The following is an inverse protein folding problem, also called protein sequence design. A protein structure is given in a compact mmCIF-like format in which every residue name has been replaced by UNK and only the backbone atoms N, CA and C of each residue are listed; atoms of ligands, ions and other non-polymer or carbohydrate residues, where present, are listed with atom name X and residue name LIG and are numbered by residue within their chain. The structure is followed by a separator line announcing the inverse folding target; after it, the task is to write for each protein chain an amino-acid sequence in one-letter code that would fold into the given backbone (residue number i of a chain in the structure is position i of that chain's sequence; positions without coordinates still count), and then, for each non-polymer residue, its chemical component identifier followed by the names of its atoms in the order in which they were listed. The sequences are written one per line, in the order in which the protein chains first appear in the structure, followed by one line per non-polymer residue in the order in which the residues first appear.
data_IF_653518625284
#
_entry.id   IF_653518625284
#
_cell.length_a   1.000
_cell.length_b   1.000
_cell.length_c   1.000
_cell.angle_alpha   90.00
_cell.angle_beta   90.00
_cell.angle_gamma   90.00
#
_symmetry.space_group_name_H-M   'P 1'
#
loop_
_entity.id
_entity.type
_entity.pdbx_description
1 polymer ?
#
# COMPACT_ATOMS: atom_id res chain seq x y z
N UNK A 1 15.56 -31.92 -4.58
CA UNK A 1 14.81 -30.89 -4.02
C UNK A 1 15.74 -29.91 -4.12
N UNK A 2 15.33 -28.69 -4.30
CA UNK A 2 15.95 -27.14 -4.50
C UNK A 2 16.11 -26.92 -2.96
N UNK A 3 17.19 -26.56 -2.75
CA UNK A 3 17.54 -26.12 -1.33
C UNK A 3 17.00 -24.75 -1.55
N UNK A 4 16.10 -23.98 -0.69
CA UNK A 4 15.58 -23.07 -0.70
C UNK A 4 16.84 -22.44 0.07
N UNK A 5 16.79 -21.36 -0.55
CA UNK A 5 18.11 -20.65 0.17
C UNK A 5 17.66 -19.80 0.67
N UNK A 6 18.16 -19.94 2.30
CA UNK A 6 17.53 -19.64 3.32
C UNK A 6 16.90 -17.50 3.33
N UNK A 7 16.09 -17.18 3.85
CA UNK A 7 16.12 -15.54 3.62
C UNK A 7 17.32 -14.61 4.11
N UNK A 8 17.41 -13.89 3.38
CA UNK A 8 18.42 -12.65 4.11
C UNK A 8 17.79 -11.99 5.03
N UNK A 9 18.24 -12.39 6.39
CA UNK A 9 17.07 -11.34 7.20
C UNK A 9 18.21 -9.92 7.68
N UNK A 10 17.13 -9.11 7.80
CA UNK A 10 17.81 -7.59 8.19
C UNK A 10 18.06 -7.96 9.61
N UNK A 11 18.99 -7.01 9.95
CA UNK A 11 19.58 -7.08 11.76
C UNK A 11 18.56 -5.97 12.65
N UNK A 12 18.07 -6.81 13.40
CA UNK A 12 16.93 -5.51 14.26
C UNK A 12 17.38 -4.07 14.73
N UNK A 13 18.64 -3.73 14.81
CA UNK A 13 19.05 -2.40 15.06
C UNK A 13 19.03 -1.85 13.69
N UNK A 14 18.77 -2.54 12.14
CA UNK A 14 18.53 -1.90 11.01
C UNK A 14 17.51 -1.29 10.81
N UNK A 15 16.15 -2.48 11.08
CA UNK A 15 14.79 -2.26 11.70
C UNK A 15 14.25 -0.85 11.86
N UNK A 16 14.57 -1.19 13.23
CA UNK A 16 14.44 -0.14 14.29
C UNK A 16 15.29 1.71 13.90
N UNK A 17 16.35 1.65 13.48
CA UNK A 17 16.79 2.62 13.00
C UNK A 17 16.31 2.94 11.95
N UNK A 18 15.63 1.96 10.91
CA UNK A 18 14.59 2.37 9.59
C UNK A 18 13.76 3.58 10.21
N UNK A 19 13.06 2.43 11.05
CA UNK A 19 11.49 2.62 11.22
C UNK A 19 11.86 4.19 12.13
N UNK A 20 12.47 4.52 12.79
CA UNK A 20 13.38 6.06 13.67
C UNK A 20 13.40 7.23 12.83
N UNK A 21 14.10 6.75 11.50
CA UNK A 21 14.76 7.73 10.59
C UNK A 21 13.38 8.16 9.64
N UNK A 22 12.46 7.36 9.36
CA UNK A 22 11.45 7.84 8.26
C UNK A 22 10.38 8.78 9.46
N UNK A 23 9.43 9.29 8.58
CA UNK A 23 8.63 10.70 8.78
C UNK A 23 7.86 10.48 7.63
N UNK A 24 6.31 11.45 8.27
CA UNK A 24 6.26 11.92 6.60
C UNK A 24 6.18 13.46 5.86
N UNK A 25 7.33 12.80 4.97
CA UNK A 25 7.73 14.01 4.39
C UNK A 25 6.58 15.58 4.35
N UNK A 26 7.47 16.14 4.28
CA UNK A 26 5.93 17.26 4.05
C UNK A 26 6.72 18.38 2.88
N UNK A 27 8.17 17.96 2.54
CA UNK A 27 8.37 18.29 1.51
C UNK A 27 9.62 18.18 0.89
N UNK A 28 9.01 17.33 -0.39
CA UNK A 28 9.81 16.19 -1.34
C UNK A 28 10.80 17.39 -2.11
N UNK A 29 11.79 17.41 -2.69
CA UNK A 29 12.99 17.51 -3.85
C UNK A 29 11.89 17.01 -4.94
N UNK A 30 11.92 17.86 -5.75
CA UNK A 30 10.94 17.99 -6.87
C UNK A 30 11.92 16.76 -8.43
N UNK A 31 13.35 18.00 -8.02
CA UNK A 31 14.44 16.90 -8.91
C UNK A 31 14.93 15.79 -8.35
N UNK A 32 14.63 15.09 -7.10
CA UNK A 32 15.31 14.29 -6.79
C UNK A 32 14.02 12.46 -7.31
N UNK A 33 14.96 11.79 -7.64
CA UNK A 33 14.75 10.75 -7.93
C UNK A 33 14.73 9.44 -6.86
N UNK A 34 13.57 8.48 -7.28
CA UNK A 34 14.02 7.29 -6.29
C UNK A 34 15.21 6.50 -7.85
N UNK A 35 16.43 5.91 -6.99
CA UNK A 35 16.61 4.84 -7.66
C UNK A 35 15.94 3.65 -8.38
N UNK A 36 16.02 3.16 -9.61
CA UNK A 36 14.86 2.15 -10.10
C UNK A 36 14.86 1.08 -9.20
N UNK A 37 16.14 0.43 -9.22
CA UNK A 37 16.19 -0.87 -8.53
C UNK A 37 15.55 -1.22 -6.97
N UNK A 38 15.33 0.54 -6.43
CA UNK A 38 14.87 1.30 -5.02
C UNK A 38 13.00 0.75 -5.38
N UNK A 39 12.99 1.44 -6.90
CA UNK A 39 11.21 1.61 -6.71
C UNK A 39 10.98 0.53 -7.32
N UNK A 40 11.70 -0.90 -8.31
CA UNK A 40 11.11 -1.89 -8.37
C UNK A 40 10.71 -2.76 -7.04
N UNK A 41 11.85 -2.81 -6.29
CA UNK A 41 12.16 -3.60 -4.65
C UNK A 41 10.58 -3.19 -4.31
N UNK A 42 10.18 -1.76 -3.81
CA UNK A 42 9.25 -1.15 -3.56
C UNK A 42 7.48 -1.51 -4.49
N UNK A 43 7.18 -2.01 -5.41
CA UNK A 43 6.01 -2.13 -6.18
C UNK A 43 6.14 -3.73 -5.73
N UNK A 44 7.67 -4.37 -5.86
CA UNK A 44 7.38 -5.74 -5.36
C UNK A 44 6.82 -6.00 -4.12
N UNK A 45 7.43 -5.35 -3.18
CA UNK A 45 6.78 -5.24 -1.38
C UNK A 45 5.50 -5.02 -1.61
N UNK A 46 4.93 -4.24 -2.73
CA UNK A 46 2.96 -3.81 -2.48
C UNK A 46 2.67 -5.51 -3.24
N UNK A 47 3.22 -5.82 -4.29
CA UNK A 47 2.42 -7.39 -4.96
C UNK A 47 2.77 -8.56 -3.50
N UNK A 48 3.96 -8.64 -2.74
CA UNK A 48 4.21 -9.62 -1.95
C UNK A 48 3.07 -9.36 -0.44
N UNK A 49 2.41 -7.97 -0.63
CA UNK A 49 1.98 -8.11 0.84
C UNK A 49 0.84 -8.62 1.17
N UNK A 50 0.82 -9.08 2.50
CA UNK A 50 0.09 -10.07 2.91
C UNK A 50 -1.81 -9.62 2.74
N UNK A 51 -2.59 -10.57 2.44
CA UNK A 51 -4.30 -10.35 2.58
C UNK A 51 -5.19 -11.03 3.38
N UNK A 52 -6.37 -10.74 3.97
CA UNK A 52 -6.94 -12.31 4.76
C UNK A 52 -7.39 -13.23 3.37
N UNK A 53 -7.33 -13.96 3.35
CA UNK A 53 -7.27 -15.36 2.90
C UNK A 53 -6.37 -15.15 1.76
N UNK A 54 -5.25 -14.04 1.26
CA UNK A 54 -5.03 -13.41 0.37
C UNK A 54 -5.68 -12.97 -1.12
N UNK A 55 -6.41 -13.10 -1.07
CA UNK A 55 -7.73 -12.32 -1.59
C UNK A 55 -7.19 -11.52 -2.91
N UNK A 56 -6.41 -10.28 -2.30
CA UNK A 56 -5.76 -9.36 -3.14
C UNK A 56 -6.90 -8.38 -3.60
N UNK A 57 -8.05 -7.99 -3.03
CA UNK A 57 -8.67 -7.57 -3.40
C UNK A 57 -8.55 -5.52 -3.50
N UNK A 58 -7.63 -5.31 -3.84
CA UNK A 58 -6.72 -4.19 -4.21
C UNK A 58 -5.83 -4.30 -5.69
N UNK A 59 -5.97 -2.74 -6.04
CA UNK A 59 -5.00 -2.10 -6.81
C UNK A 59 -4.18 -1.23 -6.54
N UNK A 60 -2.82 -1.09 -7.21
CA UNK A 60 -1.92 0.35 -6.26
C UNK A 60 -1.46 0.74 -7.94
N UNK A 61 -2.32 2.34 -8.10
CA UNK A 61 -2.08 2.86 -9.47
C UNK A 61 -0.44 3.94 -8.78
N UNK A 62 0.33 3.74 -9.50
CA UNK A 62 1.93 4.84 -9.43
C UNK A 62 1.26 6.00 -10.63
N UNK A 63 1.07 6.80 -10.42
CA UNK A 63 0.59 8.28 -10.80
C UNK A 63 2.33 8.82 -11.34
N UNK A 64 2.86 8.78 -12.70
CA UNK A 64 3.86 9.57 -13.06
C UNK A 64 3.77 10.61 -13.89
N UNK A 65 2.37 10.97 -14.64
CA UNK A 65 2.19 11.99 -15.15
C UNK A 65 1.76 13.48 -14.20
N UNK A 66 2.84 14.27 -14.86
CA UNK A 66 2.80 15.29 -13.94
C UNK A 66 1.38 16.33 -13.84
N UNK A 67 0.62 16.25 -15.40
CA UNK A 67 -0.46 16.89 -15.62
C UNK A 67 -1.37 15.98 -15.02
N UNK A 68 -1.37 15.05 -14.85
CA UNK A 68 -2.79 14.39 -14.02
C UNK A 68 -2.49 14.39 -12.56
N UNK A 69 -1.21 14.73 -11.94
CA UNK A 69 -0.59 15.05 -10.88
C UNK A 69 -1.16 16.71 -10.17
N UNK A 70 -1.44 17.45 -10.73
CA UNK A 70 -1.60 19.14 -10.85
C UNK A 70 -3.29 18.89 -11.19
N UNK A 71 -3.64 17.86 -11.40
CA UNK A 71 -5.22 17.79 -11.33
C UNK A 71 -5.43 17.27 -9.75
N UNK A 72 -4.90 16.50 -9.44
CA UNK A 72 -4.89 15.78 -8.25
C UNK A 72 -4.71 16.44 -7.02
N UNK A 73 -4.03 17.74 -6.87
CA UNK A 73 -3.21 18.25 -6.33
C UNK A 73 -4.36 19.21 -5.30
N UNK A 74 -5.64 19.92 -6.35
CA UNK A 74 -6.57 20.76 -5.39
C UNK A 74 -7.28 19.72 -4.65
N UNK A 75 -7.28 18.78 -5.32
CA UNK A 75 -8.76 17.65 -4.72
C UNK A 75 -7.75 16.99 -3.40
N UNK A 76 -6.87 17.58 -3.28
CA UNK A 76 -5.22 17.38 -1.84
C UNK A 76 -5.42 18.15 -1.25
N UNK A 77 -6.24 18.92 -1.25
CA UNK A 77 -5.82 20.61 -0.49
C UNK A 77 -4.55 21.19 -0.60
N UNK A 78 -4.44 21.41 -1.99
CA UNK A 78 -3.23 21.59 -2.95
C UNK A 78 -1.37 21.38 -2.01
N UNK A 79 -1.97 20.12 -1.43
CA UNK A 79 -0.61 20.09 -0.61
C UNK A 79 0.95 19.42 -1.54
N UNK A 80 1.80 19.87 -1.42
CA UNK A 80 3.01 20.24 -2.67
C UNK A 80 3.46 18.61 -2.84
N UNK A 81 3.37 17.55 -1.80
CA UNK A 81 3.85 16.60 -1.86
C UNK A 81 3.17 15.34 -3.79
N UNK A 82 2.16 16.11 -3.51
CA UNK A 82 1.22 15.21 -4.90
C UNK A 82 2.10 15.91 -6.02
N UNK A 83 2.44 16.68 -6.16
CA UNK A 83 3.28 17.25 -7.22
C UNK A 83 4.80 17.08 -6.71
N UNK A 84 5.51 17.33 -6.04
CA UNK A 84 6.97 17.55 -5.76
C UNK A 84 7.84 16.01 -5.62
N UNK A 85 6.63 14.68 -4.88
CA UNK A 85 7.25 13.61 -4.86
C UNK A 85 7.44 13.21 -6.41
N UNK A 86 8.97 12.31 -5.96
CA UNK A 86 9.24 11.52 -7.40
C UNK A 86 7.80 10.31 -8.29
N UNK A 87 7.25 9.79 -7.04
CA UNK A 87 5.83 8.99 -7.20
C UNK A 87 5.38 9.03 -6.51
N UNK A 88 3.66 8.97 -7.08
CA UNK A 88 2.50 8.84 -6.41
C UNK A 88 1.92 7.54 -6.39
N UNK A 89 1.84 6.81 -5.12
CA UNK A 89 1.13 5.63 -5.05
C UNK A 89 -0.29 6.00 -4.57
N UNK A 90 -1.39 5.59 -5.73
CA UNK A 90 -2.73 5.58 -5.42
C UNK A 90 -2.73 4.32 -5.13
N UNK A 91 -3.27 3.98 -3.46
CA UNK A 91 -4.00 3.20 -3.16
C UNK A 91 -5.59 2.37 -3.04
N UNK A 92 -5.99 1.35 -3.94
CA UNK A 92 -7.39 1.01 -4.24
C UNK A 92 -7.73 -0.16 -3.48
N UNK A 93 -9.10 -0.19 -3.25
CA UNK A 93 -9.57 -0.96 -3.00
C UNK A 93 -10.77 -1.90 -3.96
N UNK A 94 -11.01 -3.08 -4.28
CA UNK A 94 -12.18 -3.44 -5.36
C UNK A 94 -13.67 -2.90 -4.85
N UNK A 95 -14.36 -2.27 -5.64
CA UNK A 95 -15.40 -1.92 -5.49
C UNK A 95 -16.27 -3.71 -5.42
N UNK A 96 -17.40 -3.87 -4.89
CA UNK A 96 -18.39 -4.44 -5.12
C UNK A 96 -17.85 -5.74 -5.54
N UNK A 97 -16.69 -6.34 -4.47
CA UNK A 97 -15.80 -7.73 -4.36
C UNK A 97 -17.00 -8.68 -4.39
N UNK A 98 -16.76 -9.90 -5.31
CA UNK A 98 -17.94 -10.96 -4.77
C UNK A 98 -17.23 -11.96 -5.58
N UNK A 99 -18.06 -13.05 -5.73
CA UNK A 99 -17.66 -14.48 -5.60
C UNK A 99 -16.97 -14.60 -6.74
N UNK A 100 -17.23 -13.88 -7.86
CA UNK A 100 -16.05 -13.84 -9.19
C UNK A 100 -14.89 -13.55 -8.70
N UNK A 101 -14.40 -12.37 -7.64
CA UNK A 101 -12.99 -12.15 -7.03
C UNK A 101 -12.30 -13.17 -6.79
N UNK A 102 -13.70 -14.04 -5.88
CA UNK A 102 -12.85 -15.27 -5.16
C UNK A 102 -12.43 -16.62 -6.23
N UNK A 103 -13.55 -16.82 -7.11
CA UNK A 103 -13.41 -17.88 -8.59
C UNK A 103 -11.59 -17.32 -9.22
N UNK A 104 -11.50 -16.21 -9.38
CA UNK A 104 -10.41 -15.64 -10.12
C UNK A 104 -9.07 -16.01 -9.09
N UNK A 105 -9.25 -15.87 -7.88
CA UNK A 105 -7.64 -16.29 -7.07
C UNK A 105 -8.04 -17.90 -6.82
N UNK A 106 -9.18 -18.42 -6.59
CA UNK A 106 -9.33 -19.72 -6.50
C UNK A 106 -8.41 -20.43 -7.92
N UNK A 107 -8.82 -20.02 -9.24
CA UNK A 107 -8.02 -20.17 -10.13
C UNK A 107 -6.41 -20.12 -10.05
N UNK A 108 -6.13 -18.80 -9.87
CA UNK A 108 -5.19 -18.46 -9.38
C UNK A 108 -3.88 -19.21 -8.18
N UNK A 109 -4.56 -20.03 -7.07
CA UNK A 109 -4.09 -20.82 -6.94
C UNK A 109 -3.37 -22.01 -6.96
N UNK A 110 -4.78 -23.03 -8.11
CA UNK A 110 -4.61 -23.61 -8.76
C UNK A 110 -3.48 -23.95 -9.99
N UNK A 111 -3.21 -22.64 -10.82
CA UNK A 111 -2.35 -22.62 -11.42
C UNK A 111 -1.03 -22.48 -10.76
N UNK A 112 -0.95 -21.66 -9.45
CA UNK A 112 0.45 -21.55 -9.11
C UNK A 112 1.29 -23.06 -8.59
N UNK A 113 0.05 -23.32 -7.65
CA UNK A 113 0.33 -24.94 -6.85
C UNK A 113 0.34 -25.91 -7.35
N UNK A 114 -0.11 -26.13 -8.85
CA UNK A 114 -0.68 -27.09 -9.53
C UNK A 114 -1.37 -27.80 -9.09
N UNK A 115 -2.53 -27.80 -8.35
CA UNK A 115 -3.43 -28.55 -7.72
C UNK A 115 -4.65 -28.11 -8.27
N UNK A 116 -5.56 -29.35 -8.34
CA UNK A 116 -6.75 -29.18 -8.70
C UNK A 116 -7.98 -28.01 -7.84
N UNK A 117 -8.37 -27.50 -8.51
CA UNK A 117 -9.47 -26.23 -8.38
C UNK A 117 -10.41 -26.91 -7.19
N UNK A 118 -11.34 -28.43 -7.64
CA UNK A 118 -11.81 -28.73 -6.77
C UNK A 118 -11.51 -29.57 -4.71
N UNK A 119 -10.18 -29.34 -5.06
CA UNK A 119 -9.26 -29.28 -3.78
C UNK A 119 -9.59 -27.84 -3.10
N UNK A 120 -10.01 -27.24 -3.69
CA UNK A 120 -9.84 -25.66 -2.86
C UNK A 120 -11.58 -25.34 -2.50
N UNK A 121 -12.35 -26.32 -2.83
CA UNK A 121 -13.49 -26.16 -2.75
C UNK A 121 -14.26 -25.44 -1.57
N UNK A 122 -13.74 -26.03 -0.62
CA UNK A 122 -14.17 -25.96 0.89
C UNK A 122 -13.35 -24.20 1.17
N UNK A 123 -11.90 -23.83 0.54
CA UNK A 123 -11.47 -22.85 1.00
C UNK A 123 -12.14 -21.68 0.06
N UNK A 124 -13.15 -21.80 -0.82
CA UNK A 124 -13.55 -20.69 -2.10
C UNK A 124 -14.74 -20.82 -1.28
N UNK A 125 -16.07 -21.64 -0.69
CA UNK A 125 -16.59 -21.40 -0.10
C UNK A 125 -16.81 -20.92 1.30
N UNK A 126 -15.77 -20.47 1.89
CA UNK A 126 -15.55 -19.39 3.16
C UNK A 126 -15.08 -17.96 2.59
N UNK A 127 -14.49 -18.06 1.69
CA UNK A 127 -13.92 -16.48 0.57
C UNK A 127 -15.42 -16.22 0.58
N UNK A 128 -16.02 -17.17 -0.36
CA UNK A 128 -17.46 -17.01 -0.97
C UNK A 128 -18.22 -16.01 0.32
N UNK A 129 -18.53 -16.53 1.40
CA UNK A 129 -19.23 -16.29 2.39
C UNK A 129 -18.67 -14.76 3.52
N UNK A 130 -17.67 -14.58 3.45
CA UNK A 130 -16.86 -13.32 3.51
C UNK A 130 -17.05 -12.29 2.31
N UNK A 131 -17.26 -12.25 1.14
CA UNK A 131 -17.78 -11.42 0.28
C UNK A 131 -18.94 -11.26 -0.22
N UNK A 132 -20.00 -12.10 0.55
CA UNK A 132 -21.50 -12.10 0.29
C UNK A 132 -21.95 -11.45 1.79
N UNK A 133 -21.11 -11.34 2.51
CA UNK A 133 -21.81 -10.13 3.49
C UNK A 133 -22.22 -8.66 3.18
N UNK A 134 -23.20 -8.00 3.63
CA UNK A 134 -23.25 -6.52 3.38
C UNK A 134 -22.18 -5.85 2.97
N UNK A 135 -22.65 -4.83 1.78
CA UNK A 135 -21.60 -3.85 1.02
C UNK A 135 -20.11 -3.64 1.76
N UNK A 136 -21.15 -2.31 2.96
CA UNK A 136 -20.39 -1.86 4.02
C UNK A 136 -19.35 -2.50 4.73
N UNK A 137 -19.69 -4.12 5.02
CA UNK A 137 -18.86 -4.56 5.97
C UNK A 137 -17.55 -5.44 5.28
N UNK A 138 -17.92 -5.73 3.93
CA UNK A 138 -17.10 -5.81 3.28
C UNK A 138 -16.29 -5.21 2.12
N UNK A 139 -16.33 -3.77 2.29
CA UNK A 139 -15.44 -2.26 1.93
C UNK A 139 -14.62 -2.57 3.11
N UNK A 140 -15.29 -2.13 4.04
CA UNK A 140 -14.59 -2.29 5.72
C UNK A 140 -13.41 -3.05 5.83
N UNK A 141 -13.75 -4.43 5.76
CA UNK A 141 -13.19 -5.29 5.68
C UNK A 141 -11.53 -5.27 4.96
N UNK A 142 -11.51 -4.93 3.42
CA UNK A 142 -11.02 -5.15 2.57
C UNK A 142 -10.27 -3.82 2.44
N UNK A 143 -10.58 -2.60 2.98
CA UNK A 143 -9.73 -1.52 3.13
C UNK A 143 -8.91 -1.18 4.21
N UNK A 144 -9.51 -2.42 5.30
CA UNK A 144 -8.56 -2.75 5.94
C UNK A 144 -7.00 -3.59 5.37
N UNK A 145 -7.18 -4.57 4.74
CA UNK A 145 -6.28 -5.17 3.52
C UNK A 145 -5.11 -3.95 2.77
N UNK A 146 -5.71 -3.00 2.72
CA UNK A 146 -5.30 -1.68 1.84
C UNK A 146 -4.10 -1.27 2.75
N UNK A 147 -4.47 -0.88 3.61
CA UNK A 147 -3.61 -0.67 5.24
C UNK A 147 -2.29 -1.38 5.54
N UNK A 148 -2.64 -2.44 5.31
CA UNK A 148 -1.64 -3.64 5.34
C UNK A 148 -0.92 -3.49 4.40
N UNK A 149 -1.10 -2.91 3.39
CA UNK A 149 -0.45 -2.94 1.94
C UNK A 149 0.48 -1.35 2.20
N UNK A 150 -0.45 -0.64 3.03
CA UNK A 150 0.38 0.53 3.08
C UNK A 150 1.94 0.34 3.78
N UNK A 151 1.25 -0.06 5.12
CA UNK A 151 2.05 -0.64 6.19
C UNK A 151 3.50 -1.00 5.54
N UNK A 152 3.14 -2.08 5.01
CA UNK A 152 4.60 -2.96 3.87
C UNK A 152 5.62 -1.64 3.36
N UNK A 153 4.94 -1.30 2.91
CA UNK A 153 5.15 -0.31 1.61
C UNK A 153 5.90 0.77 2.34
N UNK A 154 5.26 1.41 3.71
CA UNK A 154 6.16 2.63 4.21
C UNK A 154 7.26 1.88 5.01
N UNK A 155 7.24 0.94 5.98
CA UNK A 155 8.33 -0.20 6.15
C UNK A 155 9.63 -0.98 5.50
N UNK A 156 9.33 -0.92 3.88
CA UNK A 156 9.89 -1.37 2.83
C UNK A 156 11.11 0.27 1.87
N UNK A 157 10.30 1.15 1.81
CA UNK A 157 10.32 2.33 1.28
C UNK A 157 11.58 2.74 3.24
N UNK A 158 11.36 2.72 4.45
CA UNK A 158 12.46 3.28 4.96
C UNK A 158 13.44 2.23 5.22
N UNK A 159 13.39 1.15 5.19
CA UNK A 159 14.76 0.18 4.32
C UNK A 159 15.40 0.29 3.85
N UNK A 160 14.78 0.69 2.46
CA UNK A 160 15.73 1.50 1.09
C UNK A 160 16.07 2.32 1.08
N UNK A 161 15.57 3.27 2.45
CA UNK A 161 16.25 4.86 2.24
C UNK A 161 15.45 5.70 1.39
N UNK A 162 14.30 5.42 1.11
CA UNK A 162 13.49 6.45 0.02
C UNK A 162 12.60 6.76 1.35
N UNK A 163 12.20 8.14 0.95
CA UNK A 163 11.27 9.16 1.56
C UNK A 163 9.68 8.69 1.17
N UNK A 164 8.86 8.62 2.09
CA UNK A 164 7.03 8.70 2.23
C UNK A 164 6.33 9.04 2.74
N UNK A 165 5.20 9.88 2.40
CA UNK A 165 4.47 10.41 3.44
C UNK A 165 2.96 9.54 3.05
N UNK A 166 2.46 9.12 3.94
CA UNK A 166 0.95 8.46 3.80
C UNK A 166 0.05 9.52 4.00
N UNK A 167 -1.07 9.50 2.87
CA UNK A 167 -2.20 10.51 3.13
C UNK A 167 -3.46 10.12 3.26
N UNK A 168 -4.17 10.53 3.98
CA UNK A 168 -5.81 10.35 3.79
C UNK A 168 -6.18 12.12 3.48
N UNK A 169 -5.88 13.09 3.83
CA UNK A 169 -5.96 14.40 3.41
C UNK A 169 -6.33 14.08 1.61
N UNK A 170 -7.02 14.11 1.57
CA UNK A 170 -7.52 14.05 -0.21
C UNK A 170 -9.07 13.99 -0.18
N UNK A 171 -9.73 14.18 -1.68
CA UNK A 171 -11.31 13.78 -1.39
C UNK A 171 -11.26 13.03 -2.26
N UNK A 172 -11.63 11.73 -2.18
CA UNK A 172 -11.56 10.33 -2.70
C UNK A 172 -12.62 10.28 -3.71
N UNK A 173 -13.85 10.98 -3.59
CA UNK A 173 -14.61 11.27 -4.58
C UNK A 173 -14.36 12.06 -5.39
N UNK A 174 -13.81 12.90 -5.86
CA UNK A 174 -13.03 13.93 -6.57
C UNK A 174 -11.52 13.44 -7.40
N UNK A 175 -10.57 12.00 -6.79
CA UNK A 175 -10.05 11.36 -7.18
C UNK A 175 -10.29 10.25 -8.18
N UNK A 176 -11.58 9.33 -7.60
CA UNK A 176 -11.75 8.27 -8.43
C UNK A 176 -13.17 8.77 -9.54
N UNK A 177 -13.15 10.00 -9.65
CA UNK A 177 -13.46 10.94 -10.58
C UNK A 177 -12.25 10.98 -11.58
N UNK A 178 -11.47 11.75 -11.26
CA UNK A 178 -10.44 12.16 -12.10
C UNK A 178 -9.44 10.93 -13.09
N UNK A 179 -9.85 9.90 -11.56
CA UNK A 179 -8.94 8.54 -12.64
C UNK A 179 -10.17 7.53 -13.06
N UNK A 180 -11.33 8.13 -13.22
CA UNK A 180 -12.54 7.01 -13.76
C UNK A 180 -12.33 5.64 -12.90
N UNK A 181 -12.39 5.61 -11.46
CA UNK A 181 -11.79 4.59 -10.67
C UNK A 181 -13.22 3.75 -11.00
N UNK A 182 -14.63 4.07 -10.51
CA UNK A 182 -15.91 3.45 -10.48
C UNK A 182 -16.14 2.81 -11.29
N UNK A 183 -15.90 2.90 -12.96
CA UNK A 183 -16.27 2.98 -14.13
C UNK A 183 -15.10 1.18 -14.27
N UNK A 184 -14.32 1.61 -13.81
CA UNK A 184 -13.52 0.45 -13.48
C UNK A 184 -13.53 -0.67 -12.49
N UNK A 185 -14.48 -0.54 -11.71
CA UNK A 185 -14.79 -1.63 -10.40
C UNK A 185 -13.79 -0.86 -9.43
N UNK A 186 -12.94 0.19 -8.97
CA UNK A 186 -12.13 0.53 -8.24
C UNK A 186 -12.73 1.82 -7.16
N UNK A 187 -12.40 2.23 -6.15
CA UNK A 187 -12.29 3.17 -5.22
C UNK A 187 -10.80 3.74 -4.70
N UNK A 188 -10.72 4.65 -4.33
CA UNK A 188 -9.27 5.28 -3.89
C UNK A 188 -9.56 5.09 -2.54
N UNK A 189 -9.16 5.03 -1.53
CA UNK A 189 -8.55 4.74 -0.12
C UNK A 189 -7.58 5.37 0.59
N UNK A 190 -6.45 5.45 0.29
CA UNK A 190 -5.54 6.24 1.13
C UNK A 190 -4.15 6.44 -0.56
N UNK A 191 -3.12 7.80 -0.14
CA UNK A 191 -1.86 7.54 -1.11
C UNK A 191 -0.97 7.63 -0.24
N UNK A 192 0.47 7.54 -0.85
CA UNK A 192 1.25 7.51 -0.79
C UNK A 192 2.01 8.55 -1.59
N UNK A 193 2.66 9.44 -1.24
CA UNK A 193 4.15 9.96 -1.74
C UNK A 193 5.22 9.49 -1.55
N UNK A 194 6.31 9.32 -2.62
CA UNK A 194 7.43 8.50 -2.53
C UNK A 194 8.30 9.23 -3.05
N UNK A 195 9.71 9.64 -2.78
CA UNK A 195 10.56 10.48 -3.36
C UNK A 195 11.94 10.28 -2.47
N UNK A 196 12.32 11.78 -2.86
CA UNK A 196 13.65 12.26 -1.90
C UNK A 196 13.19 13.62 -0.89
N UNK A 197 13.38 13.76 0.35
CA UNK A 197 13.16 14.80 1.19
C UNK A 197 13.79 16.19 0.68
N UNK A 198 13.38 16.68 0.51
CA UNK A 198 13.86 18.69 0.36
C UNK A 198 14.87 18.90 1.37
N UNK A 199 16.38 19.42 1.14
CA UNK A 199 16.79 19.56 2.68
C UNK A 199 16.15 20.71 3.22
N UNK A 200 15.47 21.08 2.79
CA UNK A 200 14.69 22.56 4.08
C UNK A 200 13.57 21.92 4.43
N UNK A 201 13.07 20.41 4.61
CA UNK A 201 11.95 20.28 4.91
C UNK A 201 12.16 20.10 6.72
N UNK A 202 11.54 21.35 7.03
CA UNK A 202 11.58 21.41 8.52
C UNK A 202 11.07 20.45 9.53
N UNK A 203 9.76 19.34 9.16
CA UNK A 203 9.66 18.11 9.85
C UNK A 203 10.73 17.17 10.37
N UNK A 204 11.86 17.14 9.10
CA UNK A 204 13.17 16.22 8.97
C UNK A 204 14.16 16.40 10.82
N UNK A 205 13.97 17.84 10.98
CA UNK A 205 14.42 18.01 12.48
C UNK A 205 13.94 17.45 13.69
N UNK A 206 12.33 16.83 13.73
CA UNK A 206 11.38 17.11 15.04
C UNK A 206 11.80 16.03 15.35
N UNK A 207 11.90 16.08 16.53
CA UNK A 207 11.71 14.14 17.62
C UNK A 207 11.04 13.48 16.82
N UNK A 208 10.65 12.27 16.94
CA UNK A 208 9.85 11.16 16.77
C UNK A 208 8.63 11.22 18.03
N UNK A 209 7.75 11.80 18.31
CA UNK A 209 6.69 11.41 19.00
C UNK A 209 6.52 9.86 18.87
N UNK A 210 5.95 9.21 19.96
CA UNK A 210 5.57 7.88 20.43
C UNK A 210 5.09 7.55 21.99
N UNK A 211 4.37 7.10 22.39
CA UNK A 211 3.99 6.55 23.29
C UNK A 211 4.86 5.12 23.83
N UNK A 212 5.29 5.77 25.33
CA UNK A 212 6.38 4.23 25.78
C UNK A 212 5.80 2.88 25.47
N UNK A 213 6.59 1.86 24.97
CA UNK A 213 6.26 0.69 25.52
C UNK A 213 5.66 -0.28 26.28
N UNK A 214 5.55 -0.01 27.39
CA UNK A 214 4.95 -0.12 28.39
C UNK A 214 3.30 0.19 28.20
N UNK A 215 2.95 1.31 27.48
CA UNK A 215 1.66 1.71 27.46
C UNK A 215 0.74 0.85 26.20
N UNK A 216 1.78 0.48 25.26
CA UNK A 216 1.20 -0.19 24.31
C UNK A 216 1.27 -1.15 23.60
N UNK A 217 1.85 -1.66 24.60
CA UNK A 217 3.02 -3.29 24.49
C UNK A 217 1.99 -4.04 26.18
N UNK A 218 1.01 -5.10 26.34
CA UNK A 218 0.86 -5.82 27.59
C UNK A 218 1.41 -7.14 27.38
N UNK A 219 2.01 -7.80 28.18
CA UNK A 219 2.37 -9.28 27.82
C UNK A 219 1.08 -9.88 28.81
N UNK A 220 0.56 -11.07 28.99
CA UNK A 220 -0.45 -11.97 29.69
C UNK A 220 -0.65 -13.19 29.42
#
# INVERSE_FOLDING_TARGET
MTTEAAAKTVLPDTLVSALNWRYAVKKFDASGRIPLDKWEALEESLVLSPSSYGLQAWKFLVIEDKALRAKLRPASWDQSQITDADKLVVFLVKKDAGPADVQRFVDRISEVRRIPAEMLEGYKQMMTQSVTLPSEKVEAWLTRQVYIALGNFLTSAALLGVDACPMEGFDKDEYDKILGLHAQGWKSVVIAAAGVRAPDDAYAKNKKVRFPKSELIATV
#
